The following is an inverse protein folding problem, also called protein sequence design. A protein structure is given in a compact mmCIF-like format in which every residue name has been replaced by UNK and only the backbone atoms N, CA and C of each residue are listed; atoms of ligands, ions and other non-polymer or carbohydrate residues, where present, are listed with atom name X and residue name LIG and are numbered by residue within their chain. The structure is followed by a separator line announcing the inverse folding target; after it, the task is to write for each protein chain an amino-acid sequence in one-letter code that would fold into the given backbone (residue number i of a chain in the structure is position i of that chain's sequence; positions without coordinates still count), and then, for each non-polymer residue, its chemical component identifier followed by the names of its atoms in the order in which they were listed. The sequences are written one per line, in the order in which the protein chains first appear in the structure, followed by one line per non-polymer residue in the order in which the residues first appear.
data_IF_937012684917
#
_entry.id   IF_937012684917
#
_cell.length_a   1.000
_cell.length_b   1.000
_cell.length_c   1.000
_cell.angle_alpha   90.00
_cell.angle_beta   90.00
_cell.angle_gamma   90.00
#
_symmetry.space_group_name_H-M   'P 1'
#
loop_
_entity.id
_entity.type
_entity.pdbx_description
1 polymer ?
#
# COMPACT_ATOMS: atom_id res chain seq x y z
N UNK A 1 -4.61 -12.06 -10.25
CA UNK A 1 -4.04 -13.47 -10.65
C UNK A 1 -3.33 -14.23 -9.77
N UNK A 2 -3.23 -15.33 -10.20
CA UNK A 2 -2.82 -16.55 -9.54
C UNK A 2 -0.46 -16.18 -10.13
N UNK A 3 -0.27 -16.04 -8.78
CA UNK A 3 1.43 -16.42 -9.26
C UNK A 3 2.23 -17.89 -8.96
N UNK A 4 2.89 -18.48 -8.96
CA UNK A 4 3.40 -19.29 -8.45
C UNK A 4 4.56 -19.08 -8.70
N UNK A 5 5.89 -19.56 -7.48
CA UNK A 5 7.05 -19.57 -7.41
C UNK A 5 7.44 -19.93 -5.98
N UNK A 6 8.67 -18.64 -5.50
CA UNK A 6 9.22 -19.40 -4.41
C UNK A 6 9.92 -17.75 -3.87
N UNK A 7 9.43 -17.61 -2.24
CA UNK A 7 10.39 -16.19 -1.70
C UNK A 7 12.14 -16.64 -1.97
N UNK A 8 12.91 -16.00 -1.96
CA UNK A 8 14.12 -15.93 -2.14
C UNK A 8 14.97 -15.12 -1.00
N UNK A 9 14.43 -14.33 -0.42
CA UNK A 9 15.18 -13.54 0.61
C UNK A 9 14.22 -12.98 1.53
N UNK A 10 15.05 -12.25 2.67
CA UNK A 10 14.64 -11.84 3.54
C UNK A 10 13.68 -10.52 3.12
N UNK A 11 12.59 -10.10 3.87
CA UNK A 11 11.26 -8.94 3.56
C UNK A 11 11.88 -7.90 3.37
N UNK A 12 11.54 -7.26 2.34
CA UNK A 12 11.86 -5.69 2.61
C UNK A 12 10.40 -4.54 3.60
N UNK A 13 11.51 -4.14 4.32
CA UNK A 13 10.19 -3.61 5.35
C UNK A 13 10.00 -2.01 4.85
N UNK A 14 8.94 -1.32 4.25
CA UNK A 14 8.50 0.22 4.14
C UNK A 14 7.61 0.63 4.95
N UNK A 15 8.49 2.14 5.75
CA UNK A 15 7.74 2.41 6.96
C UNK A 15 6.13 2.89 6.34
N UNK A 16 5.73 2.46 6.72
CA UNK A 16 3.95 3.38 6.60
C UNK A 16 2.75 3.46 7.94
N UNK A 17 2.07 4.04 7.62
CA UNK A 17 0.62 3.92 8.65
C UNK A 17 0.02 3.09 8.42
N UNK A 18 -0.35 2.38 9.68
CA UNK A 18 -1.50 1.41 9.12
C UNK A 18 -2.66 1.89 9.83
N UNK A 19 -3.75 0.89 10.10
CA UNK A 19 -5.33 1.12 10.51
C UNK A 19 -4.96 1.92 11.70
N UNK A 20 -5.65 3.02 12.13
CA UNK A 20 -6.13 4.01 13.24
C UNK A 20 -4.43 4.96 13.51
N UNK A 21 -3.51 5.08 12.34
CA UNK A 21 -2.64 5.94 11.96
C UNK A 21 -1.16 5.26 13.00
N UNK A 22 -1.83 4.15 13.22
CA UNK A 22 -0.05 3.17 13.80
C UNK A 22 0.88 3.09 13.02
N UNK A 23 1.97 3.83 13.81
CA UNK A 23 3.05 3.34 13.11
C UNK A 23 4.02 1.73 12.94
N UNK A 24 4.04 1.47 12.10
CA UNK A 24 4.45 0.40 11.47
C UNK A 24 5.35 0.32 10.05
N UNK A 25 4.94 -1.13 9.44
CA UNK A 25 5.26 -1.55 8.15
C UNK A 25 4.99 -2.20 7.20
N UNK A 26 4.77 -1.89 6.17
CA UNK A 26 4.71 -2.67 4.85
C UNK A 26 5.43 -3.97 5.01
N UNK A 27 4.79 -4.80 4.37
CA UNK A 27 6.04 -6.13 4.06
C UNK A 27 6.35 -6.54 2.62
N UNK A 28 7.04 -6.71 2.18
CA UNK A 28 7.12 -6.84 0.82
C UNK A 28 8.59 -7.96 0.65
N UNK A 29 7.86 -9.45 -0.14
CA UNK A 29 8.57 -10.70 -0.13
C UNK A 29 9.02 -10.54 -1.67
N UNK A 30 10.29 -10.65 -1.31
CA UNK A 30 10.95 -10.82 -2.83
C UNK A 30 10.67 -12.39 -3.45
N UNK A 31 10.03 -12.62 -4.26
CA UNK A 31 9.63 -13.38 -5.14
C UNK A 31 10.07 -13.62 -6.30
N UNK A 32 10.48 -14.79 -6.63
CA UNK A 32 10.69 -15.49 -8.08
C UNK A 32 9.93 -16.22 -8.66
N UNK A 33 8.93 -16.24 -9.40
CA UNK A 33 8.35 -16.88 -10.27
C UNK A 33 9.05 -18.05 -11.01
N UNK A 34 8.21 -18.75 -11.32
CA UNK A 34 8.57 -20.35 -11.87
C UNK A 34 9.28 -19.88 -13.09
N UNK A 35 8.75 -18.84 -14.26
CA UNK A 35 9.77 -18.13 -15.25
C UNK A 35 11.04 -17.12 -14.73
N UNK A 36 11.47 -17.58 -13.75
CA UNK A 36 12.68 -17.25 -13.20
C UNK A 36 12.61 -15.58 -13.28
N UNK A 37 11.58 -14.71 -12.68
CA UNK A 37 11.49 -13.44 -13.06
C UNK A 37 11.25 -13.02 -11.38
N UNK A 38 11.70 -12.10 -10.74
CA UNK A 38 12.08 -11.21 -9.86
C UNK A 38 11.09 -10.86 -9.93
N UNK A 39 9.58 -10.49 -8.74
CA UNK A 39 9.05 -10.03 -8.52
C UNK A 39 8.81 -9.06 -6.66
N UNK A 40 8.21 -8.06 -6.65
CA UNK A 40 8.39 -7.52 -5.10
C UNK A 40 6.51 -8.03 -4.34
N UNK A 41 6.39 -8.88 -3.47
CA UNK A 41 5.27 -8.64 -3.69
C UNK A 41 4.35 -8.65 -1.91
N UNK A 42 4.12 -7.58 -2.00
CA UNK A 42 3.43 -6.77 -0.94
C UNK A 42 2.62 -8.30 -0.35
N UNK A 43 3.22 -8.34 1.06
CA UNK A 43 2.21 -9.23 1.53
C UNK A 43 1.32 -8.46 2.60
N UNK A 44 1.23 -7.44 3.28
CA UNK A 44 0.67 -7.14 4.19
C UNK A 44 1.33 -6.08 5.17
N UNK A 45 1.22 -5.38 6.42
CA UNK A 45 1.80 -4.75 7.56
C UNK A 45 1.86 -5.38 8.52
N UNK A 46 2.99 -4.93 8.95
CA UNK A 46 3.40 -5.23 10.64
C UNK A 46 3.80 -4.40 11.67
N UNK A 47 3.51 -4.34 13.07
CA UNK A 47 3.87 -3.07 13.52
C UNK A 47 5.41 -3.09 14.03
N UNK A 48 6.41 -4.34 13.88
CA UNK A 48 7.51 -4.62 14.01
C UNK A 48 8.40 -5.58 12.92
N UNK A 49 9.44 -5.21 12.86
CA UNK A 49 9.99 -5.99 11.41
C UNK A 49 10.68 -7.28 12.10
N UNK A 50 10.48 -8.07 11.84
CA UNK A 50 11.05 -9.65 11.86
C UNK A 50 11.93 -10.48 10.36
N UNK A 51 12.72 -11.61 10.96
CA UNK A 51 13.29 -12.17 9.92
C UNK A 51 12.26 -13.60 9.83
N UNK A 52 12.20 -14.18 8.19
CA UNK A 52 11.94 -14.92 8.14
C UNK A 52 12.66 -16.52 8.23
N UNK A 53 11.70 -17.32 9.03
CA UNK A 53 12.94 -18.49 8.86
C UNK A 53 13.01 -19.28 7.69
N UNK A 54 14.41 -20.37 7.73
CA UNK A 54 14.80 -20.72 6.64
C UNK A 54 13.98 -21.32 6.05
N UNK A 55 12.74 -22.12 6.64
CA UNK A 55 11.41 -23.26 6.44
C UNK A 55 11.20 -22.19 4.96
N UNK A 56 10.88 -21.12 5.66
CA UNK A 56 9.82 -20.27 4.36
C UNK A 56 10.66 -19.63 3.01
N UNK A 57 11.79 -19.95 3.03
CA UNK A 57 12.86 -19.31 2.18
C UNK A 57 12.35 -20.93 1.39
N UNK A 58 12.66 -20.19 -0.02
CA UNK A 58 13.05 -21.37 -1.30
C UNK A 58 11.45 -22.38 -1.47
N UNK A 59 10.87 -22.39 -0.73
CA UNK A 59 9.77 -23.15 -0.32
C UNK A 59 8.76 -22.65 -1.29
N UNK A 60 8.43 -24.03 -2.79
CA UNK A 60 7.38 -23.12 -3.28
C UNK A 60 6.01 -22.57 -3.19
N UNK A 61 5.06 -21.95 -3.44
CA UNK A 61 4.11 -20.73 -2.79
C UNK A 61 2.92 -20.27 -3.86
N UNK A 62 1.85 -20.31 -3.53
CA UNK A 62 1.25 -19.82 -4.99
C UNK A 62 0.48 -19.02 -4.36
N UNK A 63 0.14 -17.97 -4.82
CA UNK A 63 0.05 -16.17 -4.23
C UNK A 63 -1.63 -16.04 -5.14
N UNK A 64 -2.02 -15.22 -4.72
CA UNK A 64 -3.25 -14.37 -5.60
C UNK A 64 -2.92 -13.16 -5.06
N UNK A 65 -2.62 -12.57 -6.05
CA UNK A 65 -1.90 -11.01 -5.92
C UNK A 65 -3.21 -10.11 -6.86
N UNK A 66 -3.20 -8.56 -7.10
CA UNK A 66 -3.21 -7.95 -8.30
C UNK A 66 -2.15 -7.14 -8.27
N UNK A 67 -1.41 -7.01 -9.73
CA UNK A 67 -0.19 -6.39 -9.89
C UNK A 67 -0.57 -4.52 -10.16
N UNK A 68 0.35 -4.21 -9.26
CA UNK A 68 0.26 -1.92 -9.20
C UNK A 68 1.33 -1.45 -9.38
N UNK A 69 1.38 -0.76 -9.98
CA UNK A 69 2.28 0.10 -10.26
C UNK A 69 2.89 0.55 -8.69
N UNK A 70 4.24 0.73 -8.22
CA UNK A 70 5.24 0.89 -7.20
C UNK A 70 5.03 2.61 -7.12
N UNK A 71 4.57 3.12 -6.03
CA UNK A 71 3.82 4.21 -5.16
C UNK A 71 5.77 5.10 -5.87
N UNK A 72 5.38 6.24 -6.41
CA UNK A 72 6.38 7.15 -6.84
C UNK A 72 6.65 7.91 -5.63
N UNK A 73 7.99 8.31 -5.13
CA UNK A 73 8.61 9.34 -4.15
C UNK A 73 7.78 10.86 -4.72
N UNK A 74 7.13 11.34 -3.61
CA UNK A 74 6.71 12.48 -3.62
C UNK A 74 7.67 13.77 -3.13
N UNK A 75 7.68 14.96 -3.38
CA UNK A 75 8.15 15.64 -3.37
C UNK A 75 8.45 16.02 -1.28
N UNK A 76 7.46 15.27 -0.99
CA UNK A 76 7.72 15.45 0.64
C UNK A 76 8.06 14.04 1.41
N UNK A 77 8.20 13.19 0.45
CA UNK A 77 8.61 11.37 1.16
C UNK A 77 9.99 11.72 1.45
N UNK A 78 10.44 11.43 2.42
CA UNK A 78 12.28 11.83 3.14
C UNK A 78 13.02 10.44 2.33
N UNK A 79 14.06 10.72 2.47
CA UNK A 79 15.22 9.67 1.53
C UNK A 79 14.88 8.67 2.05
N UNK A 80 14.95 7.40 1.40
CA UNK A 80 15.50 6.11 2.51
C UNK A 80 16.90 6.25 3.10
N UNK A 81 16.37 5.54 4.33
CA UNK A 81 17.99 5.63 5.21
C UNK A 81 18.56 4.23 5.22
N UNK A 82 19.61 3.99 6.15
CA UNK A 82 19.81 2.28 6.22
C UNK A 82 19.06 2.11 7.41
N UNK A 83 18.46 2.74 8.26
CA UNK A 83 17.32 2.45 9.20
C UNK A 83 16.18 2.11 9.16
N UNK A 84 15.57 3.15 8.05
CA UNK A 84 14.11 3.46 7.60
C UNK A 84 14.28 3.74 5.50
N UNK A 85 13.02 2.60 5.56
CA UNK A 85 12.94 3.35 3.75
C UNK A 85 11.32 3.44 3.73
N UNK A 86 10.62 4.50 3.46
CA UNK A 86 9.98 5.24 3.06
C UNK A 86 9.11 4.87 1.54
N UNK A 87 10.17 3.98 0.60
CA UNK A 87 9.53 4.10 -0.30
C UNK A 87 10.18 2.66 -1.18
N UNK A 88 9.35 2.01 -1.75
CA UNK A 88 10.13 1.20 -2.82
C UNK A 88 10.98 1.37 -4.05
N UNK A 89 12.35 1.61 -4.20
CA UNK A 89 13.25 1.63 -5.13
C UNK A 89 13.85 0.82 -5.48
N UNK A 90 12.83 0.21 -6.83
CA UNK A 90 13.48 -0.69 -7.59
C UNK A 90 14.42 -0.96 -7.90
N UNK A 91 15.36 0.53 -8.72
CA UNK A 91 16.87 0.30 -9.04
C UNK A 91 17.49 -0.19 -7.88
N UNK A 92 17.88 0.26 -6.73
CA UNK A 92 18.31 -0.03 -5.32
C UNK A 92 18.47 -1.65 -5.10
N UNK A 93 17.28 -1.62 -4.92
CA UNK A 93 17.07 -3.46 -5.12
C UNK A 93 17.23 -4.36 -6.18
N UNK A 94 17.07 -3.58 -7.78
CA UNK A 94 18.04 -4.41 -8.37
C UNK A 94 19.66 -4.97 -8.15
N UNK A 95 19.70 -3.55 -7.96
CA UNK A 95 21.73 -3.92 -7.46
C UNK A 95 21.90 -4.51 -6.42
N UNK A 96 20.66 -4.67 -5.09
CA UNK A 96 20.90 -5.71 -3.92
C UNK A 96 21.08 -6.99 -4.13
N UNK A 97 20.10 -7.35 -5.30
CA UNK A 97 19.65 -8.93 -5.73
C UNK A 97 20.70 -8.93 -7.12
N UNK A 98 21.56 -8.39 -7.68
CA UNK A 98 22.14 -8.31 -8.93
C UNK A 98 21.57 -9.25 -9.77
N UNK A 99 19.72 -8.62 -10.06
CA UNK A 99 18.52 -9.47 -10.79
C UNK A 99 17.64 -8.06 -10.95
N UNK A 100 17.48 -8.31 -12.53
CA UNK A 100 16.36 -7.32 -12.88
C UNK A 100 14.47 -7.70 -11.64
N UNK A 101 14.17 -6.75 -11.52
CA UNK A 101 13.44 -6.92 -11.30
C UNK A 101 11.78 -6.60 -11.90
N UNK A 102 10.74 -7.02 -11.70
CA UNK A 102 9.49 -6.65 -12.08
C UNK A 102 9.05 -5.69 -11.66
N UNK A 103 9.01 -4.71 -12.95
CA UNK A 103 8.58 -2.89 -12.92
C UNK A 103 6.99 -2.95 -12.06
N UNK A 104 6.49 -3.67 -11.92
CA UNK A 104 5.01 -3.97 -10.58
C UNK A 104 5.16 -4.39 -9.70
N UNK A 105 4.59 -4.31 -8.44
CA UNK A 105 4.46 -4.59 -7.36
C UNK A 105 2.96 -5.75 -7.48
N UNK A 106 3.32 -7.13 -6.60
CA UNK A 106 2.38 -7.77 -6.48
C UNK A 106 1.65 -7.45 -5.24
N UNK A 107 0.13 -7.17 -4.85
CA UNK A 107 -0.42 -7.26 -3.71
C UNK A 107 -1.15 -8.56 -3.56
N UNK A 108 -0.60 -9.40 -2.58
CA UNK A 108 -1.60 -10.37 -2.54
C UNK A 108 -2.56 -10.24 -1.79
N UNK A 109 -3.68 -10.42 -2.39
CA UNK A 109 -5.54 -10.80 -1.60
C UNK A 109 -5.77 -12.07 -1.09
N UNK A 110 -4.56 -12.81 -1.05
CA UNK A 110 -4.45 -14.37 0.15
C UNK A 110 -3.54 -13.96 0.97
N UNK A 111 -4.35 -14.34 2.09
CA UNK A 111 -2.77 -14.34 3.50
C UNK A 111 -1.62 -15.62 2.92
N UNK A 112 -0.48 -15.10 2.85
CA UNK A 112 0.55 -15.67 2.86
C UNK A 112 1.33 -16.60 4.02
N UNK A 113 1.07 -17.55 4.00
CA UNK A 113 1.67 -18.50 5.29
C UNK A 113 3.23 -18.25 5.41
N UNK A 114 3.57 -17.57 6.42
CA UNK A 114 5.22 -17.43 6.47
C UNK A 114 5.21 -17.05 8.15
N UNK A 115 4.62 -17.67 8.84
CA UNK A 115 5.04 -18.01 10.50
C UNK A 115 4.33 -16.65 11.26
N UNK A 116 4.45 -15.27 10.31
CA UNK A 116 3.97 -14.24 11.13
C UNK A 116 2.28 -13.96 10.37
N UNK A 117 1.62 -13.07 11.81
CA UNK A 117 0.23 -12.74 11.36
C UNK A 117 0.40 -11.28 10.91
N UNK A 118 0.22 -11.67 9.56
CA UNK A 118 0.71 -9.70 8.62
C UNK A 118 -1.40 -9.73 9.12
N UNK A 119 -1.21 -8.32 9.12
CA UNK A 119 -2.37 -7.63 8.62
C UNK A 119 -2.63 -6.94 6.89
N UNK A 120 -3.92 -7.19 6.53
CA UNK A 120 -3.59 -6.77 5.22
C UNK A 120 -4.13 -5.34 4.97
N UNK A 121 -3.66 -4.43 4.26
CA UNK A 121 -4.28 -3.36 3.98
C UNK A 121 -5.87 -3.27 4.08
N UNK A 122 -6.70 -3.27 4.50
CA UNK A 122 -8.17 -2.85 4.60
C UNK A 122 -7.91 -1.90 3.30
N UNK A 123 -8.89 -2.03 2.25
CA UNK A 123 -9.64 -0.81 1.42
C UNK A 123 -9.93 0.02 2.02
N UNK A 124 -9.28 0.79 2.07
CA UNK A 124 -10.00 2.14 2.60
C UNK A 124 -11.16 2.83 2.01
N UNK A 125 -12.41 2.50 2.30
CA UNK A 125 -12.99 2.67 1.84
C UNK A 125 -13.56 4.14 2.37
N UNK A 126 -13.32 5.25 0.92
CA UNK A 126 -13.61 6.23 1.66
C UNK A 126 -15.10 6.66 1.73
N UNK A 127 -15.58 7.25 2.65
CA UNK A 127 -16.70 7.40 2.94
C UNK A 127 -17.04 8.31 1.81
N UNK A 128 -18.41 7.93 1.21
CA UNK A 128 -19.00 8.61 -0.25
C UNK A 128 -19.88 9.91 0.15
N UNK A 129 -19.37 11.27 0.52
CA UNK A 129 -20.09 12.03 1.18
C UNK A 129 -20.31 13.43 0.61
N UNK A 130 -20.57 12.80 -0.91
CA UNK A 130 -20.94 13.79 -1.97
C UNK A 130 -21.97 14.68 -1.59
N UNK A 131 -23.00 13.25 -1.20
CA UNK A 131 -24.14 13.83 -1.15
C UNK A 131 -24.52 15.02 -0.17
N UNK A 132 -23.71 14.89 1.18
CA UNK A 132 -24.33 15.30 2.02
C UNK A 132 -23.31 16.85 2.22
N UNK A 133 -22.37 16.69 1.09
CA UNK A 133 -21.38 18.28 1.27
C UNK A 133 -22.38 19.08 0.36
N UNK A 134 -23.16 18.40 -1.03
CA UNK A 134 -23.78 18.59 -2.10
C UNK A 134 -25.56 19.38 -1.67
N UNK A 135 -26.22 19.10 -0.58
CA UNK A 135 -26.68 18.97 0.50
C UNK A 135 -26.88 20.46 1.61
N UNK A 136 -25.71 20.17 1.72
CA UNK A 136 -25.08 21.66 2.98
C UNK A 136 -24.81 22.79 1.59
N UNK A 137 -23.92 22.68 0.71
CA UNK A 137 -24.05 23.87 -0.21
C UNK A 137 -25.51 24.26 -0.70
N UNK A 138 -26.49 23.42 -1.06
CA UNK A 138 -27.55 23.96 -1.60
C UNK A 138 -28.16 24.80 -1.00
N UNK A 139 -28.33 24.47 0.69
CA UNK A 139 -29.06 24.38 1.75
C UNK A 139 -28.46 25.96 2.27
N UNK A 140 -27.44 26.33 2.02
CA UNK A 140 -26.89 27.56 2.42
C UNK A 140 -26.92 28.58 1.23
N UNK A 141 -26.91 28.29 -0.11
CA UNK A 141 -27.43 29.25 -1.40
C UNK A 141 -28.80 29.35 -0.76
N UNK A 142 -29.92 28.63 -0.47
CA UNK A 142 -31.12 29.06 -0.63
C UNK A 142 -31.28 30.01 0.97
N UNK A 143 -30.70 30.03 1.81
CA UNK A 143 -30.68 31.06 2.91
C UNK A 143 -30.20 32.33 2.72
N UNK A 144 -29.15 32.12 1.66
CA UNK A 144 -28.49 33.38 1.26
C UNK A 144 -29.69 34.09 0.38
N UNK A 145 -30.23 33.16 -0.65
CA UNK A 145 -31.67 33.64 -1.53
C UNK A 145 -32.55 34.28 -0.64
N UNK A 146 -33.06 33.71 0.46
CA UNK A 146 -34.11 34.23 1.34
C UNK A 146 -34.18 35.46 1.95
N UNK A 147 -32.53 35.08 2.52
CA UNK A 147 -32.28 36.74 3.26
C UNK A 147 -31.93 38.06 2.09
N UNK A 148 -31.45 37.64 0.98
CA UNK A 148 -31.82 38.88 -0.16
C UNK A 148 -33.36 39.27 -0.39
N UNK A 149 -34.11 38.22 -0.45
CA UNK A 149 -35.41 38.45 -1.16
C UNK A 149 -36.13 39.41 0.19
N UNK A 150 -35.74 39.16 1.60
CA UNK A 150 -36.43 39.34 2.39
C UNK A 150 -35.36 41.12 2.78
N UNK A 151 -34.41 41.31 2.46
CA UNK A 151 -33.45 42.53 2.62
C UNK A 151 -34.10 43.76 1.50
N UNK A 152 -34.39 43.18 0.60
CA UNK A 152 -35.22 43.75 -0.90
C UNK A 152 -36.29 44.05 -0.40
N UNK A 153 -37.14 43.71 -0.10
CA UNK A 153 -38.71 43.72 0.38
C UNK A 153 -38.79 44.86 1.22
N UNK A 154 -37.67 44.77 2.08
CA UNK A 154 -37.57 46.15 3.34
C UNK A 154 -37.14 47.49 2.42
N UNK A 155 -36.40 47.68 1.67
CA UNK A 155 -36.15 48.55 1.05
C UNK A 155 -37.13 49.18 -0.22
#
# INVERSE_FOLDING_TARGET
MIIQGKIINQPEFVYSLGERGQYGFDVYLPFETIGRKLLLVRAGWTKEKFYLETNFLNTEKIIHAILLKPKRKNLITPGNSNELTFYIDLLSLEKKYSRKLYPLIAESTSDIKIGYNLKKPEKIVLPNNHLQYALTWYSLCFVIIIAFLIYKKKI
#
